data_IF_196011962420
#
_entry.id   IF_196011962420
#
_cell.length_a   1.000
_cell.length_b   1.000
_cell.length_c   1.000
_cell.angle_alpha   90.00
_cell.angle_beta   90.00
_cell.angle_gamma   90.00
#
_symmetry.space_group_name_H-M   'P 1'
#
loop_
_entity.id
_entity.type
_entity.pdbx_description
1 polymer ?
#
# COMPACT_ATOMS: atom_id res chain seq x y z
N UNK A 1 -14.94 5.29 6.52
CA UNK A 1 -13.66 5.25 5.66
C UNK A 1 -12.17 4.76 6.58
N UNK A 2 -11.83 6.11 6.30
CA UNK A 2 -10.26 6.12 7.20
C UNK A 2 -10.22 5.38 8.38
N UNK A 3 -11.09 5.34 9.52
CA UNK A 3 -10.89 4.97 10.93
C UNK A 3 -11.01 2.87 10.13
N UNK A 4 -11.76 2.35 8.98
CA UNK A 4 -11.66 1.32 8.87
C UNK A 4 -10.07 0.78 8.16
N UNK A 5 -9.26 1.87 7.44
CA UNK A 5 -8.24 1.89 6.74
C UNK A 5 -7.56 1.96 8.25
N UNK A 6 -7.96 2.56 8.95
CA UNK A 6 -6.76 2.64 10.69
C UNK A 6 -6.54 1.51 11.08
N UNK A 7 -7.58 1.08 11.45
CA UNK A 7 -8.40 -0.41 12.05
C UNK A 7 -7.31 -1.56 11.07
N UNK A 8 -7.71 -1.88 9.94
CA UNK A 8 -6.91 -2.83 9.18
C UNK A 8 -5.76 -2.53 8.93
N UNK A 9 -5.19 -1.37 9.36
CA UNK A 9 -3.80 -1.42 9.49
C UNK A 9 -2.87 -1.60 10.87
N UNK A 10 -3.61 -1.72 11.31
CA UNK A 10 -3.16 -1.84 12.89
C UNK A 10 -3.63 -3.39 13.05
N UNK A 11 -4.65 -3.99 12.46
CA UNK A 11 -4.65 -5.62 12.15
C UNK A 11 -3.17 -6.33 11.96
N UNK A 12 -3.31 -5.77 10.57
CA UNK A 12 -1.97 -6.89 9.92
C UNK A 12 -0.90 -6.01 10.52
N UNK A 13 -0.74 -4.89 11.29
CA UNK A 13 1.04 -5.11 11.91
C UNK A 13 0.71 -5.78 13.42
N UNK A 14 -0.62 -6.16 13.85
CA UNK A 14 -0.36 -6.76 14.98
C UNK A 14 0.00 -8.33 14.07
N UNK A 15 0.25 -9.15 12.77
CA UNK A 15 0.23 -10.53 12.58
C UNK A 15 1.55 -10.23 11.81
N UNK A 16 2.60 -8.66 11.85
CA UNK A 16 3.72 -8.63 10.82
C UNK A 16 3.74 -8.20 9.68
N UNK A 17 2.28 -8.57 9.36
CA UNK A 17 2.20 -7.78 7.72
C UNK A 17 2.04 -6.13 8.01
N UNK A 18 1.92 -5.67 6.54
CA UNK A 18 1.91 -4.31 6.18
C UNK A 18 0.85 -3.97 4.79
N UNK A 19 -0.13 -2.86 5.07
CA UNK A 19 -0.89 -2.27 4.20
C UNK A 19 0.34 -1.21 3.19
N UNK A 20 0.10 -1.48 1.72
CA UNK A 20 0.07 -0.95 0.40
C UNK A 20 -0.54 -0.41 0.05
N UNK A 21 -1.23 0.56 -0.43
CA UNK A 21 -2.46 1.41 -1.13
C UNK A 21 -1.86 1.40 -2.44
N UNK A 22 -2.31 1.22 -3.68
CA UNK A 22 -1.67 2.01 -4.98
C UNK A 22 -2.99 2.08 -5.77
N UNK A 23 -3.07 2.93 -6.60
CA UNK A 23 -3.40 3.71 -7.75
C UNK A 23 -4.57 4.90 -6.75
N UNK A 24 -3.93 5.54 -5.57
CA UNK A 24 -4.72 6.24 -4.76
C UNK A 24 -5.01 7.83 -5.72
N UNK A 25 -6.36 7.74 -6.02
CA UNK A 25 -6.80 9.16 -6.91
C UNK A 25 -5.91 11.00 -5.48
N UNK A 26 -6.18 11.75 -6.03
CA UNK A 26 -5.26 12.54 -5.34
C UNK A 26 -6.60 13.56 -4.32
N UNK A 27 -7.92 13.22 -4.67
CA UNK A 27 -8.92 13.20 -3.40
C UNK A 27 -8.68 12.72 -2.52
N UNK A 28 -8.52 11.15 -2.07
CA UNK A 28 -8.03 10.76 -1.23
C UNK A 28 -6.70 10.73 -0.58
N UNK A 29 -5.42 10.91 -1.61
CA UNK A 29 -4.30 11.13 -1.21
C UNK A 29 -4.30 12.14 0.02
N UNK A 30 -4.97 13.66 -0.24
CA UNK A 30 -5.04 14.73 0.49
C UNK A 30 -5.98 14.31 1.52
N UNK A 31 -7.13 13.46 1.49
CA UNK A 31 -7.45 12.71 2.99
C UNK A 31 -6.50 12.00 3.66
N UNK A 32 -5.86 11.52 3.29
CA UNK A 32 -5.01 10.36 3.93
C UNK A 32 -3.31 11.05 4.74
N UNK A 33 -3.38 12.02 3.63
CA UNK A 33 -2.29 12.89 4.07
C UNK A 33 -2.45 13.88 5.07
N UNK A 34 -3.85 14.78 5.37
CA UNK A 34 -4.58 15.04 6.26
C UNK A 34 -4.65 14.82 7.47
N UNK A 35 -4.88 13.33 7.74
CA UNK A 35 -4.98 12.03 8.50
C UNK A 35 -3.35 11.49 9.09
N UNK A 36 -3.09 11.27 10.37
CA UNK A 36 -2.00 10.75 10.75
C UNK A 36 -2.00 9.05 10.58
N UNK A 37 -3.54 9.01 9.50
CA UNK A 37 -3.32 7.40 9.08
C UNK A 37 -1.86 7.58 7.98
N UNK A 38 -1.76 8.40 7.54
CA UNK A 38 -0.42 8.39 6.18
C UNK A 38 0.59 8.15 6.96
N UNK A 39 1.03 8.53 8.75
CA UNK A 39 2.04 8.36 9.16
C UNK A 39 2.25 6.80 9.59
N UNK A 40 1.11 6.09 9.82
CA UNK A 40 1.12 5.05 10.49
C UNK A 40 0.99 3.98 9.12
N UNK A 41 0.58 4.02 8.02
CA UNK A 41 0.13 3.01 6.70
C UNK A 41 1.74 3.03 6.31
N UNK A 42 2.53 4.45 6.51
CA UNK A 42 4.23 4.95 6.02
C UNK A 42 3.97 5.54 4.17
N UNK A 43 4.75 6.73 4.70
CA UNK A 43 4.20 7.28 3.22
C UNK A 43 4.82 6.62 2.01
N UNK A 44 5.64 5.72 1.94
CA UNK A 44 6.06 4.94 0.78
C UNK A 44 5.35 3.99 0.59
N UNK A 45 4.51 3.74 1.71
CA UNK A 45 3.36 2.47 1.23
C UNK A 45 2.06 3.04 0.52
N UNK A 46 1.96 4.60 0.54
CA UNK A 46 0.94 5.19 -0.49
C UNK A 46 1.47 5.70 -1.71
N UNK A 47 1.41 4.61 -2.77
CA UNK A 47 1.47 4.74 -4.58
C UNK A 47 0.52 5.87 -5.11
N UNK A 48 0.54 6.93 -5.71
CA UNK A 48 -0.32 7.67 -6.12
C UNK A 48 -1.20 6.83 -7.21
N UNK A 49 -2.21 7.14 -7.96
CA UNK A 49 -2.07 6.57 -9.44
C UNK A 49 -1.61 7.20 -10.49
N UNK A 50 -1.02 6.89 -11.45
CA UNK A 50 -0.23 6.35 -12.41
C UNK A 50 -1.54 6.50 -14.01
N UNK A 51 -0.53 7.40 -14.67
CA UNK A 51 -1.36 7.36 -16.60
C UNK A 51 -0.86 6.22 -16.64
N UNK A 52 -0.06 5.44 -16.49
CA UNK A 52 0.26 3.84 -17.29
C UNK A 52 -1.00 2.96 -16.80
N UNK A 53 -1.27 2.06 -17.13
CA UNK A 53 -1.71 0.76 -16.79
C UNK A 53 -1.12 0.13 -16.12
N UNK A 54 -1.87 -0.14 -14.76
CA UNK A 54 -0.77 -1.22 -13.91
C UNK A 54 0.33 -0.47 -13.38
N UNK A 55 0.78 0.54 -14.08
CA UNK A 55 1.82 1.40 -13.10
C UNK A 55 1.99 1.62 -11.86
N UNK A 56 1.04 2.01 -10.90
CA UNK A 56 0.79 1.96 -9.46
C UNK A 56 0.57 0.85 -8.74
N UNK A 57 0.36 -0.37 -9.48
CA UNK A 57 0.30 -1.88 -9.19
C UNK A 57 1.57 -2.47 -9.18
N UNK A 58 2.42 -2.09 -10.44
CA UNK A 58 3.87 -2.40 -10.59
C UNK A 58 4.46 -2.39 -9.53
N UNK A 59 4.78 -0.56 -9.19
CA UNK A 59 5.46 0.48 -8.31
C UNK A 59 5.03 -0.66 -6.60
N UNK A 60 4.03 -1.00 -6.19
CA UNK A 60 3.81 -1.44 -5.19
C UNK A 60 4.12 -2.61 -4.93
N UNK A 61 4.04 -3.80 -6.12
CA UNK A 61 4.74 -4.96 -6.01
C UNK A 61 6.16 -4.98 -5.95
N UNK A 62 7.16 -3.96 -6.48
CA UNK A 62 8.18 -3.90 -6.15
C UNK A 62 8.78 -3.40 -4.59
N UNK A 63 8.22 -1.90 -4.29
CA UNK A 63 8.11 -2.10 -2.61
C UNK A 63 7.97 -3.14 -2.00
N UNK A 64 6.36 -4.20 -2.08
CA UNK A 64 6.47 -4.71 -1.57
C UNK A 64 7.99 -6.25 -1.78
N UNK A 65 8.72 -6.21 -2.45
CA UNK A 65 9.45 -7.25 -2.63
C UNK A 65 10.78 -6.56 -2.24
N UNK A 66 10.90 -5.45 -2.03
CA UNK A 66 11.72 -4.87 -1.68
C UNK A 66 12.04 -4.61 0.03
N UNK A 67 10.82 -5.36 0.65
CA UNK A 67 10.83 -4.70 2.25
C UNK A 67 10.62 -6.62 2.54
N UNK A 68 10.03 -6.94 1.56
CA UNK A 68 10.02 -9.09 2.08
C UNK A 68 10.90 -9.38 2.41
N UNK A 69 12.54 -8.96 1.24
CA UNK A 69 13.30 -9.81 0.83
C UNK A 69 13.13 -10.96 0.01
N UNK A 70 11.81 -11.17 -0.41
CA UNK A 70 11.13 -12.18 -1.00
C UNK A 70 11.90 -12.52 -2.65
N UNK A 71 12.79 -13.39 -2.96
CA UNK A 71 13.08 -13.91 -4.35
C UNK A 71 11.80 -14.24 -4.96
N UNK A 72 11.68 -13.98 -6.26
CA UNK A 72 10.45 -14.46 -6.93
C UNK A 72 9.78 -15.75 -6.34
N UNK A 73 8.03 -15.11 -6.12
CA UNK A 73 6.92 -16.28 -5.83
C UNK A 73 6.83 -16.30 -7.28
N UNK A 74 6.85 -17.76 -8.35
CA UNK A 74 6.30 -17.69 -9.43
C UNK A 74 4.79 -17.63 -9.87
N UNK A 75 4.34 -17.95 -11.19
CA UNK A 75 2.89 -17.70 -11.12
C UNK A 75 2.22 -18.73 -10.29
N UNK A 76 0.79 -18.19 -9.61
CA UNK A 76 -0.09 -19.21 -9.05
C UNK A 76 -0.02 -20.43 -9.68
N UNK A 77 -0.46 -21.78 -9.65
CA UNK A 77 -0.98 -22.61 -10.16
C UNK A 77 -2.34 -22.84 -10.25
N UNK A 78 -2.35 -22.98 -11.85
CA UNK A 78 -3.83 -23.06 -12.45
C UNK A 78 -4.49 -24.41 -11.96
#
# INVERSE_FOLDING_TARGET
MLELLDRYVRHLAGQGGRLILCGVQPPLLRLLRRSEIADRIGEDSIIPATEELFGALDRALAEARRRTGAVQDGPPPG
#
